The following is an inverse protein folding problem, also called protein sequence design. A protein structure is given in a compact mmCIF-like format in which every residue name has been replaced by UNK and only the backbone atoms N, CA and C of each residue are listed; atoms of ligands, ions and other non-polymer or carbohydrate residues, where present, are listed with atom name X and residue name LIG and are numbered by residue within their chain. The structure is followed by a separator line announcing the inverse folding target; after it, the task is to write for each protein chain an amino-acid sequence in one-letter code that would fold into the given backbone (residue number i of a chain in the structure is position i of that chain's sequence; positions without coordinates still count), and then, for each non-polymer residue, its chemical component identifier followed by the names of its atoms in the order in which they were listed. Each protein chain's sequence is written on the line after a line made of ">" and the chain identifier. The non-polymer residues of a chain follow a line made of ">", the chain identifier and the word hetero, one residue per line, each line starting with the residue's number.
data_IF_183355189057
#
_entry.id   IF_183355189057
#
_cell.length_a   1.000
_cell.length_b   1.000
_cell.length_c   1.000
_cell.angle_alpha   90.00
_cell.angle_beta   90.00
_cell.angle_gamma   90.00
#
_symmetry.space_group_name_H-M   'P 1'
#
loop_
_entity.id
_entity.type
_entity.pdbx_description
1 polymer ?
2 non-polymer ?
3 non-polymer ?
4 water ?
#
# COMPACT_ATOMS: atom_id res chain seq x y z
N UNK A 4 26.15 -0.58 -9.45
CA UNK A 4 25.20 0.49 -9.75
C UNK A 4 23.77 -0.04 -9.79
N UNK A 5 22.80 0.87 -9.70
CA UNK A 5 21.39 0.50 -9.63
C UNK A 5 20.78 0.39 -11.02
N UNK A 6 19.81 -0.52 -11.14
CA UNK A 6 18.94 -0.61 -12.30
C UNK A 6 18.09 0.66 -12.42
N UNK A 7 17.46 0.84 -13.59
CA UNK A 7 16.63 2.02 -13.79
C UNK A 7 15.45 2.04 -12.83
N UNK A 8 14.81 0.88 -12.60
CA UNK A 8 13.71 0.85 -11.65
C UNK A 8 14.20 1.07 -10.23
N UNK A 9 15.36 0.51 -9.87
CA UNK A 9 15.85 0.75 -8.52
C UNK A 9 16.34 2.20 -8.35
N UNK A 10 16.73 2.86 -9.44
CA UNK A 10 17.06 4.28 -9.36
C UNK A 10 15.81 5.11 -9.13
N UNK A 11 14.68 4.70 -9.72
CA UNK A 11 13.41 5.34 -9.40
C UNK A 11 13.06 5.14 -7.94
N UNK A 12 13.29 3.93 -7.43
CA UNK A 12 13.03 3.64 -6.02
C UNK A 12 13.93 4.46 -5.10
N UNK A 13 15.21 4.59 -5.46
CA UNK A 13 16.10 5.43 -4.67
C UNK A 13 15.58 6.87 -4.63
N UNK A 14 15.00 7.33 -5.73
CA UNK A 14 14.40 8.66 -5.74
C UNK A 14 13.19 8.75 -4.82
N UNK A 15 12.40 7.68 -4.75
CA UNK A 15 11.28 7.65 -3.80
C UNK A 15 11.80 7.71 -2.38
N UNK A 16 12.82 6.91 -2.09
CA UNK A 16 13.40 6.90 -0.75
C UNK A 16 13.91 8.28 -0.36
N UNK A 17 14.62 8.94 -1.27
CA UNK A 17 15.06 10.31 -1.02
C UNK A 17 13.88 11.21 -0.69
N UNK A 18 12.78 11.07 -1.43
CA UNK A 18 11.63 11.91 -1.13
C UNK A 18 11.05 11.58 0.24
N UNK A 19 10.94 10.29 0.57
CA UNK A 19 10.37 9.96 1.88
C UNK A 19 11.19 10.50 3.04
N UNK A 20 12.51 10.64 2.84
CA UNK A 20 13.41 11.15 3.85
C UNK A 20 13.58 12.67 3.80
N UNK A 21 12.92 13.36 2.88
CA UNK A 21 13.19 14.77 2.69
C UNK A 21 12.41 15.63 3.70
N UNK A 22 12.84 16.88 3.82
CA UNK A 22 12.28 17.77 4.84
C UNK A 22 10.79 18.01 4.62
N UNK A 23 10.32 17.95 3.38
CA UNK A 23 8.93 18.29 3.12
C UNK A 23 7.95 17.29 3.72
N UNK A 24 8.38 16.05 4.01
CA UNK A 24 7.52 15.07 4.66
C UNK A 24 7.92 14.81 6.11
N UNK A 25 8.84 15.61 6.66
CA UNK A 25 9.43 15.29 7.97
C UNK A 25 8.39 15.29 9.09
N UNK A 26 7.34 16.11 8.99
CA UNK A 26 6.40 16.23 10.09
C UNK A 26 5.62 14.94 10.33
N UNK A 27 5.52 14.07 9.33
CA UNK A 27 4.90 12.77 9.52
C UNK A 27 5.83 11.61 9.24
N UNK A 28 6.99 11.84 8.64
CA UNK A 28 7.87 10.70 8.35
C UNK A 28 8.78 10.34 9.51
N UNK A 29 9.00 11.24 10.47
CA UNK A 29 10.06 11.02 11.46
C UNK A 29 9.91 9.76 12.30
N UNK A 30 8.72 9.24 12.64
CA UNK A 30 8.68 7.98 13.40
C UNK A 30 9.34 6.83 12.68
N UNK A 31 9.42 6.91 11.37
CA UNK A 31 9.88 5.82 10.53
C UNK A 31 11.35 5.94 10.17
N UNK A 32 12.04 6.92 10.74
CA UNK A 32 13.44 7.14 10.37
C UNK A 32 14.36 6.04 10.87
N UNK A 33 14.10 5.49 12.06
CA UNK A 33 14.99 4.55 12.72
C UNK A 33 14.19 3.37 13.22
N UNK A 34 14.84 2.24 13.53
CA UNK A 34 14.10 1.09 14.05
C UNK A 34 13.33 1.46 15.31
N UNK A 35 12.13 0.92 15.43
CA UNK A 35 11.37 1.07 16.67
C UNK A 35 12.21 0.56 17.83
N UNK A 36 12.39 1.40 18.84
CA UNK A 36 13.15 1.03 20.05
C UNK A 36 12.11 0.68 21.11
N UNK A 37 11.72 -0.60 21.13
CA UNK A 37 10.59 -1.00 21.95
C UNK A 37 10.89 -0.83 23.44
N UNK A 38 12.14 -1.07 23.85
CA UNK A 38 12.47 -0.90 25.26
C UNK A 38 12.41 0.58 25.68
N UNK A 39 12.95 1.47 24.84
CA UNK A 39 12.90 2.90 25.15
C UNK A 39 11.48 3.42 25.16
N UNK A 40 10.63 2.92 24.26
CA UNK A 40 9.23 3.32 24.26
C UNK A 40 8.44 2.62 25.35
N UNK A 41 9.01 1.61 26.00
CA UNK A 41 8.29 0.91 27.05
C UNK A 41 7.21 -0.01 26.52
N UNK A 42 7.36 -0.49 25.29
CA UNK A 42 6.36 -1.31 24.64
C UNK A 42 6.84 -2.75 24.63
N UNK A 43 6.60 -3.45 25.74
CA UNK A 43 7.23 -4.72 26.01
C UNK A 43 6.78 -5.83 25.06
N UNK A 44 5.64 -5.69 24.40
CA UNK A 44 5.14 -6.73 23.52
C UNK A 44 5.33 -6.43 22.04
N UNK A 45 6.10 -5.39 21.70
CA UNK A 45 6.22 -5.01 20.30
C UNK A 45 6.76 -6.15 19.46
N UNK A 46 7.81 -6.80 19.93
CA UNK A 46 8.41 -7.87 19.13
C UNK A 46 7.67 -9.19 19.27
N UNK A 47 6.66 -9.27 20.14
CA UNK A 47 5.78 -10.42 20.11
C UNK A 47 4.77 -10.30 18.98
N UNK A 48 4.41 -9.09 18.63
CA UNK A 48 3.39 -8.83 17.62
C UNK A 48 4.02 -8.62 16.25
N UNK A 49 5.15 -7.91 16.21
CA UNK A 49 5.87 -7.57 14.98
C UNK A 49 7.03 -8.55 14.82
N UNK A 50 6.89 -9.48 13.88
CA UNK A 50 7.90 -10.50 13.64
C UNK A 50 9.08 -9.97 12.83
N UNK A 51 8.84 -9.02 11.94
CA UNK A 51 9.85 -8.55 10.98
C UNK A 51 9.88 -7.03 10.98
N UNK A 52 10.63 -6.43 11.91
CA UNK A 52 10.68 -4.97 11.98
C UNK A 52 11.30 -4.37 10.71
N UNK A 53 10.87 -3.14 10.40
CA UNK A 53 11.43 -2.44 9.25
C UNK A 53 11.28 -0.94 9.47
N UNK A 54 12.21 -0.18 8.90
CA UNK A 54 12.20 1.28 9.03
C UNK A 54 13.01 1.86 7.88
N UNK A 55 12.96 3.18 7.74
CA UNK A 55 13.59 3.81 6.58
C UNK A 55 15.11 3.76 6.62
N UNK A 56 15.73 3.79 7.82
CA UNK A 56 17.19 3.65 7.83
C UNK A 56 17.62 2.29 7.35
N UNK A 57 16.81 1.26 7.59
CA UNK A 57 17.16 -0.06 7.08
C UNK A 57 16.99 -0.13 5.57
N UNK A 58 15.88 0.43 5.06
CA UNK A 58 15.68 0.52 3.62
C UNK A 58 16.83 1.27 2.97
N UNK A 59 17.25 2.38 3.58
CA UNK A 59 18.36 3.17 3.04
C UNK A 59 19.66 2.39 3.04
N UNK A 60 19.95 1.66 4.12
CA UNK A 60 21.16 0.85 4.14
C UNK A 60 21.13 -0.20 3.02
N UNK A 61 19.98 -0.83 2.82
CA UNK A 61 19.91 -1.87 1.80
C UNK A 61 20.04 -1.27 0.41
N UNK A 62 19.50 -0.08 0.22
CA UNK A 62 19.63 0.57 -1.08
C UNK A 62 21.07 0.97 -1.34
N UNK A 63 21.74 1.58 -0.35
CA UNK A 63 23.12 2.03 -0.54
C UNK A 63 24.06 0.86 -0.79
N UNK A 64 23.85 -0.23 -0.09
CA UNK A 64 24.72 -1.39 -0.24
C UNK A 64 24.30 -2.28 -1.39
N UNK A 65 23.28 -1.89 -2.14
CA UNK A 65 22.83 -2.64 -3.32
C UNK A 65 22.33 -4.03 -2.95
N UNK A 66 21.63 -4.10 -1.82
CA UNK A 66 21.07 -5.37 -1.36
C UNK A 66 19.78 -5.73 -2.08
N UNK A 67 19.03 -4.75 -2.58
CA UNK A 67 17.76 -5.05 -3.22
C UNK A 67 18.01 -5.71 -4.58
N UNK A 68 17.32 -6.82 -4.83
CA UNK A 68 17.43 -7.47 -6.12
C UNK A 68 16.59 -6.78 -7.19
N UNK A 69 15.44 -6.22 -6.81
CA UNK A 69 14.57 -5.53 -7.77
C UNK A 69 13.64 -4.59 -7.02
N UNK A 70 12.85 -3.85 -7.80
CA UNK A 70 11.98 -2.84 -7.22
C UNK A 70 10.91 -3.46 -6.33
N UNK A 71 10.41 -4.63 -6.72
CA UNK A 71 9.39 -5.28 -5.89
C UNK A 71 9.92 -5.61 -4.50
N UNK A 72 11.21 -5.93 -4.36
CA UNK A 72 11.75 -6.18 -3.03
C UNK A 72 11.77 -4.90 -2.20
N UNK A 73 12.13 -3.77 -2.83
CA UNK A 73 12.07 -2.48 -2.17
C UNK A 73 10.66 -2.18 -1.71
N UNK A 74 9.68 -2.33 -2.59
CA UNK A 74 8.29 -2.02 -2.25
C UNK A 74 7.81 -2.91 -1.12
N UNK A 75 8.23 -4.18 -1.12
CA UNK A 75 7.82 -5.06 -0.03
C UNK A 75 8.33 -4.56 1.31
N UNK A 76 9.58 -4.07 1.37
CA UNK A 76 10.10 -3.57 2.63
C UNK A 76 9.37 -2.31 3.08
N UNK A 77 9.10 -1.39 2.15
CA UNK A 77 8.40 -0.18 2.54
C UNK A 77 7.01 -0.50 3.03
N UNK A 78 6.29 -1.37 2.31
CA UNK A 78 4.96 -1.75 2.76
C UNK A 78 4.99 -2.50 4.09
N UNK A 79 6.05 -3.30 4.32
CA UNK A 79 6.20 -3.99 5.61
C UNK A 79 6.33 -2.99 6.75
N UNK A 80 7.15 -1.94 6.55
CA UNK A 80 7.29 -0.90 7.56
C UNK A 80 5.93 -0.29 7.92
N UNK A 81 5.11 0.03 6.92
CA UNK A 81 3.80 0.61 7.21
C UNK A 81 2.88 -0.44 7.83
N UNK A 82 2.89 -1.66 7.29
CA UNK A 82 2.07 -2.75 7.82
C UNK A 82 2.32 -2.97 9.30
N UNK A 83 3.60 -3.01 9.71
CA UNK A 83 3.91 -3.21 11.13
C UNK A 83 3.25 -2.13 11.98
N UNK A 84 3.26 -0.90 11.49
CA UNK A 84 2.67 0.19 12.24
C UNK A 84 1.16 -0.03 12.38
N UNK A 85 0.49 -0.37 11.28
CA UNK A 85 -0.94 -0.64 11.36
C UNK A 85 -1.23 -1.85 12.24
N UNK A 86 -0.41 -2.90 12.13
CA UNK A 86 -0.66 -4.12 12.89
C UNK A 86 -0.62 -3.87 14.39
N UNK A 87 0.35 -3.08 14.85
CA UNK A 87 0.52 -2.91 16.29
C UNK A 87 -0.52 -1.94 16.87
N UNK A 88 -0.86 -0.88 16.14
CA UNK A 88 -1.53 0.28 16.70
C UNK A 88 -3.00 0.31 16.34
N UNK A 89 -3.83 0.97 17.16
CA UNK A 89 -5.25 1.13 16.85
C UNK A 89 -5.45 2.14 15.73
N UNK A 90 -6.60 2.08 15.06
CA UNK A 90 -6.77 2.89 13.84
C UNK A 90 -6.78 4.39 14.07
N UNK A 91 -7.11 4.88 15.26
CA UNK A 91 -7.14 6.32 15.48
C UNK A 91 -5.84 6.86 16.08
N UNK A 92 -4.80 6.04 16.17
CA UNK A 92 -3.53 6.49 16.71
C UNK A 92 -2.89 7.50 15.78
N UNK A 93 -2.25 8.52 16.36
CA UNK A 93 -1.57 9.53 15.56
C UNK A 93 -0.51 8.92 14.64
N UNK A 94 0.19 7.88 15.08
CA UNK A 94 1.25 7.34 14.22
C UNK A 94 0.66 6.61 13.02
N UNK A 95 -0.57 6.09 13.16
CA UNK A 95 -1.23 5.44 12.03
C UNK A 95 -1.60 6.46 10.96
N UNK A 96 -2.07 7.64 11.36
CA UNK A 96 -2.35 8.71 10.39
C UNK A 96 -1.08 9.15 9.69
N UNK A 97 0.02 9.26 10.44
CA UNK A 97 1.30 9.61 9.82
C UNK A 97 1.73 8.55 8.82
N UNK A 98 1.58 7.29 9.18
CA UNK A 98 1.96 6.20 8.27
C UNK A 98 1.14 6.24 6.99
N UNK A 99 -0.18 6.40 7.10
CA UNK A 99 -0.99 6.43 5.88
C UNK A 99 -0.64 7.62 5.01
N UNK A 100 -0.35 8.78 5.61
CA UNK A 100 0.03 9.94 4.80
C UNK A 100 1.35 9.70 4.07
N UNK A 101 2.32 9.12 4.75
CA UNK A 101 3.59 8.84 4.07
C UNK A 101 3.43 7.71 3.06
N UNK A 102 2.57 6.73 3.36
CA UNK A 102 2.38 5.63 2.42
C UNK A 102 1.72 6.10 1.14
N UNK A 103 0.80 7.07 1.26
CA UNK A 103 0.19 7.64 0.05
C UNK A 103 1.26 8.23 -0.86
N UNK A 104 2.27 8.90 -0.29
CA UNK A 104 3.36 9.44 -1.10
C UNK A 104 4.08 8.31 -1.81
N UNK A 105 4.43 7.27 -1.07
CA UNK A 105 5.13 6.13 -1.65
C UNK A 105 4.31 5.49 -2.75
N UNK A 106 3.04 5.20 -2.48
CA UNK A 106 2.26 4.43 -3.43
C UNK A 106 2.03 5.20 -4.71
N UNK A 107 1.83 6.52 -4.61
CA UNK A 107 1.65 7.31 -5.81
C UNK A 107 2.93 7.31 -6.64
N UNK A 108 4.07 7.57 -6.00
CA UNK A 108 5.33 7.62 -6.74
C UNK A 108 5.71 6.25 -7.30
N UNK A 109 5.49 5.18 -6.54
CA UNK A 109 5.79 3.84 -7.02
C UNK A 109 4.92 3.48 -8.23
N UNK A 110 3.67 3.95 -8.26
CA UNK A 110 2.80 3.66 -9.39
C UNK A 110 3.25 4.36 -10.66
N UNK A 111 4.06 5.43 -10.55
CA UNK A 111 4.60 6.14 -11.68
C UNK A 111 5.97 5.62 -12.12
N UNK A 112 6.41 4.48 -11.60
CA UNK A 112 7.71 3.96 -11.98
C UNK A 112 7.72 3.59 -13.46
N UNK A 113 8.74 4.01 -14.23
CA UNK A 113 8.81 3.73 -15.67
C UNK A 113 9.28 2.33 -15.99
N UNK B 6 -8.48 -21.29 4.21
CA UNK B 6 -7.65 -21.15 5.40
C UNK B 6 -8.05 -19.94 6.22
N UNK B 7 -7.47 -19.85 7.43
CA UNK B 7 -7.75 -18.73 8.31
C UNK B 7 -7.41 -17.39 7.66
N UNK B 8 -6.33 -17.36 6.87
CA UNK B 8 -5.91 -16.08 6.28
C UNK B 8 -6.84 -15.67 5.14
N UNK B 9 -7.29 -16.62 4.32
CA UNK B 9 -8.16 -16.22 3.23
C UNK B 9 -9.57 -15.91 3.74
N UNK B 10 -9.99 -16.51 4.87
CA UNK B 10 -11.18 -16.05 5.56
C UNK B 10 -11.04 -14.60 5.99
N UNK B 11 -9.87 -14.23 6.51
CA UNK B 11 -9.65 -12.83 6.85
C UNK B 11 -9.73 -11.96 5.61
N UNK B 12 -9.20 -12.44 4.49
CA UNK B 12 -9.25 -11.65 3.26
C UNK B 12 -10.68 -11.49 2.76
N UNK B 13 -11.51 -12.53 2.91
CA UNK B 13 -12.91 -12.36 2.54
C UNK B 13 -13.58 -11.30 3.39
N UNK B 14 -13.23 -11.23 4.68
CA UNK B 14 -13.81 -10.20 5.53
C UNK B 14 -13.35 -8.80 5.16
N UNK B 15 -12.10 -8.67 4.69
CA UNK B 15 -11.64 -7.38 4.19
C UNK B 15 -12.47 -6.96 2.99
N UNK B 16 -12.66 -7.89 2.05
CA UNK B 16 -13.43 -7.59 0.85
C UNK B 16 -14.85 -7.15 1.20
N UNK B 17 -15.47 -7.84 2.16
CA UNK B 17 -16.80 -7.43 2.60
C UNK B 17 -16.78 -6.01 3.16
N UNK B 18 -15.77 -5.66 3.96
CA UNK B 18 -15.70 -4.30 4.48
C UNK B 18 -15.55 -3.28 3.35
N UNK B 19 -14.70 -3.57 2.37
CA UNK B 19 -14.50 -2.63 1.27
C UNK B 19 -15.78 -2.39 0.50
N UNK B 20 -16.65 -3.38 0.43
CA UNK B 20 -17.90 -3.30 -0.30
C UNK B 20 -19.07 -2.82 0.55
N UNK B 21 -18.85 -2.60 1.85
CA UNK B 21 -19.93 -2.31 2.79
C UNK B 21 -20.41 -0.87 2.67
N UNK B 22 -21.57 -0.62 3.30
CA UNK B 22 -22.22 0.69 3.19
C UNK B 22 -21.38 1.79 3.84
N UNK B 23 -20.59 1.46 4.87
CA UNK B 23 -19.82 2.48 5.56
C UNK B 23 -18.92 3.24 4.60
N UNK B 24 -18.40 2.56 3.58
CA UNK B 24 -17.38 3.13 2.70
C UNK B 24 -17.89 3.46 1.31
N UNK B 25 -19.21 3.36 1.09
CA UNK B 25 -19.74 3.41 -0.26
C UNK B 25 -19.51 4.75 -0.93
N UNK B 26 -19.45 5.84 -0.17
CA UNK B 26 -19.32 7.17 -0.78
C UNK B 26 -18.02 7.31 -1.57
N UNK B 27 -16.98 6.56 -1.20
CA UNK B 27 -15.72 6.60 -1.94
C UNK B 27 -15.32 5.27 -2.56
N UNK B 28 -15.98 4.17 -2.20
CA UNK B 28 -15.59 2.89 -2.77
C UNK B 28 -16.23 2.62 -4.13
N UNK B 29 -17.32 3.30 -4.47
CA UNK B 29 -18.13 2.89 -5.61
C UNK B 29 -17.38 2.89 -6.95
N UNK B 30 -16.40 3.74 -7.24
CA UNK B 30 -15.70 3.62 -8.54
C UNK B 30 -14.98 2.30 -8.70
N UNK B 31 -14.70 1.59 -7.61
CA UNK B 31 -13.92 0.37 -7.65
C UNK B 31 -14.78 -0.89 -7.61
N UNK B 32 -16.09 -0.72 -7.65
CA UNK B 32 -16.99 -1.87 -7.56
C UNK B 32 -16.90 -2.75 -8.80
N UNK B 33 -16.76 -2.15 -9.97
CA UNK B 33 -16.79 -2.85 -11.25
C UNK B 33 -15.60 -2.42 -12.09
N UNK B 34 -15.25 -3.21 -13.13
CA UNK B 34 -14.12 -2.81 -13.97
C UNK B 34 -14.33 -1.42 -14.55
N UNK B 35 -13.22 -0.68 -14.69
CA UNK B 35 -13.27 0.61 -15.35
C UNK B 35 -13.76 0.40 -16.77
N UNK B 36 -14.90 1.01 -17.12
CA UNK B 36 -15.40 0.96 -18.50
C UNK B 36 -14.91 2.22 -19.19
N UNK B 37 -13.63 2.19 -19.58
CA UNK B 37 -12.98 3.40 -20.09
C UNK B 37 -13.65 3.90 -21.37
N UNK B 38 -14.04 2.98 -22.26
CA UNK B 38 -14.68 3.39 -23.50
C UNK B 38 -15.98 4.14 -23.22
N UNK B 39 -16.78 3.64 -22.27
CA UNK B 39 -18.00 4.34 -21.90
C UNK B 39 -17.71 5.66 -21.20
N UNK B 40 -16.62 5.72 -20.41
CA UNK B 40 -16.22 6.97 -19.78
C UNK B 40 -15.60 7.96 -20.77
N UNK B 41 -15.44 7.57 -22.03
CA UNK B 41 -14.85 8.43 -23.04
C UNK B 41 -13.34 8.49 -23.02
N UNK B 42 -12.70 7.56 -22.32
CA UNK B 42 -11.27 7.63 -22.02
C UNK B 42 -10.54 6.49 -22.71
N UNK B 43 -10.23 6.68 -23.99
CA UNK B 43 -9.77 5.60 -24.85
C UNK B 43 -8.28 5.34 -24.79
N UNK B 44 -7.54 6.03 -23.92
CA UNK B 44 -6.15 5.69 -23.70
C UNK B 44 -5.92 4.94 -22.39
N UNK B 45 -6.98 4.72 -21.60
CA UNK B 45 -6.80 4.05 -20.31
C UNK B 45 -6.21 2.66 -20.49
N UNK B 46 -6.73 1.90 -21.45
CA UNK B 46 -6.25 0.54 -21.63
C UNK B 46 -4.91 0.48 -22.35
N UNK B 47 -4.41 1.61 -22.85
CA UNK B 47 -3.03 1.67 -23.37
C UNK B 47 -2.03 1.84 -22.24
N UNK B 48 -2.41 2.52 -21.18
CA UNK B 48 -1.56 2.74 -20.02
C UNK B 48 -1.71 1.63 -18.98
N UNK B 49 -2.93 1.13 -18.78
CA UNK B 49 -3.24 0.14 -17.76
C UNK B 49 -3.39 -1.20 -18.48
N UNK B 50 -2.36 -2.05 -18.36
CA UNK B 50 -2.36 -3.33 -19.04
C UNK B 50 -2.96 -4.45 -18.21
N UNK B 51 -3.13 -4.25 -16.90
CA UNK B 51 -3.66 -5.29 -16.02
C UNK B 51 -4.74 -4.67 -15.17
N UNK B 52 -5.92 -4.45 -15.74
CA UNK B 52 -7.01 -3.84 -14.97
C UNK B 52 -7.44 -4.75 -13.83
N UNK B 53 -7.92 -4.13 -12.75
CA UNK B 53 -8.40 -4.87 -11.59
C UNK B 53 -9.47 -4.05 -10.91
N UNK B 54 -10.43 -4.74 -10.29
CA UNK B 54 -11.51 -4.09 -9.57
C UNK B 54 -12.05 -5.07 -8.54
N UNK B 55 -12.90 -4.57 -7.64
CA UNK B 55 -13.35 -5.40 -6.52
C UNK B 55 -14.23 -6.57 -6.95
N UNK B 56 -15.09 -6.39 -7.96
CA UNK B 56 -15.89 -7.53 -8.43
C UNK B 56 -15.01 -8.63 -9.00
N UNK B 57 -13.88 -8.28 -9.61
CA UNK B 57 -12.96 -9.30 -10.10
C UNK B 57 -12.25 -10.01 -8.94
N UNK B 58 -11.78 -9.24 -7.97
CA UNK B 58 -11.22 -9.84 -6.76
C UNK B 58 -12.23 -10.77 -6.11
N UNK B 59 -13.48 -10.34 -6.01
CA UNK B 59 -14.50 -11.17 -5.38
C UNK B 59 -14.73 -12.46 -6.15
N UNK B 60 -14.75 -12.39 -7.49
CA UNK B 60 -14.95 -13.62 -8.25
C UNK B 60 -13.76 -14.56 -8.09
N UNK B 61 -12.54 -14.02 -8.05
CA UNK B 61 -11.37 -14.86 -7.85
C UNK B 61 -11.37 -15.49 -6.46
N UNK B 62 -11.86 -14.76 -5.45
CA UNK B 62 -11.94 -15.31 -4.10
C UNK B 62 -13.02 -16.38 -4.02
N UNK B 63 -14.22 -16.09 -4.51
CA UNK B 63 -15.30 -17.08 -4.49
C UNK B 63 -14.93 -18.32 -5.28
N UNK B 64 -14.15 -18.17 -6.35
CA UNK B 64 -13.67 -19.32 -7.11
C UNK B 64 -12.45 -19.95 -6.48
N UNK B 65 -11.95 -19.39 -5.37
CA UNK B 65 -10.79 -19.91 -4.66
C UNK B 65 -9.56 -19.95 -5.58
N UNK B 66 -9.35 -18.88 -6.35
CA UNK B 66 -8.23 -18.77 -7.28
C UNK B 66 -6.96 -18.21 -6.65
N UNK B 67 -7.03 -17.69 -5.43
CA UNK B 67 -5.86 -17.11 -4.79
C UNK B 67 -5.09 -18.21 -4.05
N UNK B 68 -3.81 -18.37 -4.39
CA UNK B 68 -2.98 -19.37 -3.73
C UNK B 68 -2.78 -19.02 -2.25
N UNK B 69 -2.67 -17.74 -1.93
CA UNK B 69 -2.48 -17.31 -0.55
C UNK B 69 -2.89 -15.85 -0.42
N UNK B 70 -2.79 -15.33 0.81
CA UNK B 70 -3.24 -13.98 1.09
C UNK B 70 -2.40 -12.93 0.37
N UNK B 71 -1.11 -13.22 0.14
CA UNK B 71 -0.28 -12.22 -0.53
C UNK B 71 -0.70 -12.02 -1.99
N UNK B 72 -1.25 -13.06 -2.62
CA UNK B 72 -1.76 -12.91 -3.98
C UNK B 72 -3.03 -12.05 -3.98
N UNK B 73 -3.88 -12.23 -2.97
CA UNK B 73 -5.05 -11.36 -2.80
C UNK B 73 -4.62 -9.90 -2.65
N UNK B 74 -3.69 -9.65 -1.72
CA UNK B 74 -3.20 -8.29 -1.48
C UNK B 74 -2.60 -7.70 -2.74
N UNK B 75 -1.88 -8.50 -3.53
CA UNK B 75 -1.30 -7.98 -4.77
C UNK B 75 -2.38 -7.48 -5.73
N UNK B 76 -3.49 -8.21 -5.84
CA UNK B 76 -4.57 -7.76 -6.73
C UNK B 76 -5.25 -6.49 -6.21
N UNK B 77 -5.48 -6.39 -4.90
CA UNK B 77 -6.08 -5.16 -4.38
C UNK B 77 -5.14 -3.99 -4.58
N UNK B 78 -3.86 -4.17 -4.26
CA UNK B 78 -2.90 -3.08 -4.48
C UNK B 78 -2.76 -2.74 -5.95
N UNK B 79 -2.91 -3.73 -6.83
CA UNK B 79 -2.91 -3.46 -8.27
C UNK B 79 -4.04 -2.52 -8.66
N UNK B 80 -5.24 -2.76 -8.09
CA UNK B 80 -6.37 -1.89 -8.36
C UNK B 80 -6.07 -0.44 -7.97
N UNK B 81 -5.47 -0.23 -6.78
CA UNK B 81 -5.15 1.14 -6.39
C UNK B 81 -4.01 1.70 -7.23
N UNK B 82 -2.98 0.90 -7.48
CA UNK B 82 -1.83 1.39 -8.25
C UNK B 82 -2.22 1.75 -9.68
N UNK B 83 -3.21 1.06 -10.26
CA UNK B 83 -3.69 1.42 -11.58
C UNK B 83 -4.31 2.81 -11.56
N UNK B 84 -5.10 3.07 -10.52
CA UNK B 84 -5.74 4.38 -10.37
C UNK B 84 -4.69 5.49 -10.25
N UNK B 85 -3.67 5.28 -9.41
CA UNK B 85 -2.59 6.27 -9.26
C UNK B 85 -1.76 6.39 -10.53
N UNK B 86 -1.52 5.27 -11.22
CA UNK B 86 -0.70 5.31 -12.43
C UNK B 86 -1.35 6.15 -13.52
N UNK B 87 -2.66 5.98 -13.72
CA UNK B 87 -3.31 6.64 -14.83
C UNK B 87 -3.60 8.12 -14.53
N UNK B 88 -4.00 8.43 -13.28
CA UNK B 88 -4.60 9.72 -12.97
C UNK B 88 -3.60 10.66 -12.33
N UNK B 89 -3.82 11.96 -12.48
CA UNK B 89 -2.97 12.96 -11.82
C UNK B 89 -3.27 13.04 -10.34
N UNK B 90 -2.38 13.64 -9.55
CA UNK B 90 -2.53 13.53 -8.09
C UNK B 90 -3.75 14.26 -7.53
N UNK B 91 -4.27 15.28 -8.22
CA UNK B 91 -5.42 16.05 -7.75
C UNK B 91 -6.76 15.52 -8.23
N UNK B 92 -6.78 14.35 -8.86
CA UNK B 92 -8.02 13.84 -9.43
C UNK B 92 -8.94 13.33 -8.33
N UNK B 93 -10.25 13.53 -8.52
CA UNK B 93 -11.22 13.10 -7.50
C UNK B 93 -11.14 11.59 -7.26
N UNK B 94 -10.88 10.80 -8.30
CA UNK B 94 -10.87 9.35 -8.09
C UNK B 94 -9.64 8.93 -7.30
N UNK B 95 -8.56 9.70 -7.36
CA UNK B 95 -7.38 9.37 -6.58
C UNK B 95 -7.65 9.58 -5.11
N UNK B 96 -8.39 10.64 -4.77
CA UNK B 96 -8.79 10.87 -3.39
C UNK B 96 -9.61 9.71 -2.86
N UNK B 97 -10.54 9.20 -3.68
CA UNK B 97 -11.37 8.08 -3.25
C UNK B 97 -10.54 6.81 -3.08
N UNK B 98 -9.61 6.56 -4.00
CA UNK B 98 -8.70 5.43 -3.86
C UNK B 98 -7.92 5.51 -2.55
N UNK B 99 -7.41 6.69 -2.23
CA UNK B 99 -6.67 6.87 -0.98
C UNK B 99 -7.53 6.48 0.22
N UNK B 100 -8.75 7.05 0.29
CA UNK B 100 -9.64 6.75 1.41
C UNK B 100 -9.92 5.26 1.52
N UNK B 101 -10.14 4.59 0.38
CA UNK B 101 -10.43 3.15 0.45
C UNK B 101 -9.18 2.36 0.78
N UNK B 102 -8.01 2.81 0.32
CA UNK B 102 -6.79 2.12 0.68
C UNK B 102 -6.45 2.26 2.16
N UNK B 103 -6.90 3.33 2.83
CA UNK B 103 -6.83 3.39 4.30
C UNK B 103 -7.41 2.13 4.92
N UNK B 104 -8.62 1.78 4.48
CA UNK B 104 -9.34 0.63 5.02
C UNK B 104 -8.59 -0.65 4.69
N UNK B 105 -8.22 -0.83 3.41
CA UNK B 105 -7.57 -2.06 3.01
C UNK B 105 -6.26 -2.26 3.77
N UNK B 106 -5.38 -1.26 3.72
CA UNK B 106 -4.04 -1.47 4.29
C UNK B 106 -4.13 -1.72 5.79
N UNK B 107 -5.02 -1.03 6.48
CA UNK B 107 -5.11 -1.22 7.92
C UNK B 107 -5.64 -2.61 8.26
N UNK B 108 -6.70 -3.04 7.59
CA UNK B 108 -7.30 -4.34 7.87
C UNK B 108 -6.40 -5.47 7.43
N UNK B 109 -5.71 -5.31 6.29
CA UNK B 109 -4.82 -6.38 5.84
C UNK B 109 -3.67 -6.59 6.82
N UNK B 110 -3.19 -5.51 7.44
CA UNK B 110 -2.14 -5.64 8.45
C UNK B 110 -2.57 -6.42 9.68
N UNK B 111 -3.88 -6.50 9.95
CA UNK B 111 -4.36 -7.23 11.12
C UNK B 111 -4.48 -8.73 10.87
N UNK B 112 -4.14 -9.19 9.68
CA UNK B 112 -4.27 -10.61 9.39
C UNK B 112 -3.41 -11.42 10.36
N UNK B 113 -3.98 -12.44 11.02
CA UNK B 113 -3.26 -13.27 12.00
C UNK B 113 -2.23 -14.18 11.34
X LIG C 1 6.89 3.57 13.79
X LIG C 1 8.85 6.36 17.34
X LIG C 1 7.63 7.95 18.95
X LIG C 1 6.54 5.86 17.65
X LIG C 1 3.62 3.18 20.58
X LIG C 1 1.78 4.13 21.78
X LIG C 1 3.78 2.63 19.18
X LIG C 1 4.34 1.18 19.28
X LIG C 1 5.87 1.03 19.48
X LIG C 1 4.72 3.60 18.42
X LIG C 1 5.00 3.19 16.99
X LIG C 1 6.00 3.25 14.94
X LIG C 1 10.27 6.91 17.33
X LIG C 1 7.70 6.74 17.97
X LIG C 1 6.83 4.88 16.79
X LIG C 1 5.15 6.05 18.20
X LIG C 1 4.49 7.38 17.98
X LIG C 1 3.54 7.88 18.90
X LIG C 1 2.95 9.14 18.71
X LIG C 1 3.33 9.91 17.60
X LIG C 1 4.27 9.46 16.69
X LIG C 1 4.83 8.20 16.91
X LIG C 1 4.39 2.27 16.23
X LIG C 1 5.00 2.30 14.99
X LIG C 1 6.00 3.83 16.25
X LIG C 1 4.35 5.02 18.36
X LIG C 1 4.54 3.84 21.07
X LIG C 1 2.53 2.99 21.33
X LIG C 1 8.53 4.93 16.32
X LIG C 1 2.63 11.51 17.34
X LIG D 1 24.54 -8.61 2.95
X LIG D 1 26.65 -6.00 6.31
X LIG D 1 25.99 -5.89 5.09
X LIG D 1 25.20 -7.02 4.76
X LIG D 1 25.40 -7.39 3.29
X LIG D 1 25.05 -6.32 2.44
X LIG E 1 -6.21 3.86 8.74
X LIG E 1 -5.70 9.56 7.99
X LIG E 1 -4.71 9.69 7.00
X LIG E 1 -3.74 10.66 7.30
X LIG E 1 -8.56 3.60 9.11
X LIG E 1 -7.39 4.12 9.68
X LIG E 1 -7.55 5.62 9.93
X LIG E 1 -6.89 6.35 8.93
X LIG E 1 -7.06 7.73 9.00
X LIG E 1 -6.57 8.35 7.69
X LIG F 1 -11.36 3.39 -10.76
X LIG F 1 -15.80 4.79 -12.58
X LIG F 1 -16.78 7.17 -12.74
X LIG F 1 -14.10 6.51 -12.60
X LIG F 1 -11.34 9.12 -15.71
X LIG F 1 -13.39 10.13 -16.64
X LIG F 1 -10.60 8.00 -14.98
X LIG F 1 -9.97 7.07 -16.05
X LIG F 1 -10.96 6.16 -16.81
X LIG F 1 -11.62 7.28 -14.08
X LIG F 1 -11.01 6.19 -13.22
X LIG F 1 -10.98 4.47 -11.71
X LIG F 1 -17.04 3.89 -12.60
X LIG F 1 -15.61 6.14 -12.63
X LIG F 1 -13.29 5.45 -12.48
X LIG F 1 -13.57 7.91 -12.61
X LIG F 1 -14.11 8.91 -11.57
X LIG F 1 -14.15 10.29 -11.85
X LIG F 1 -14.66 11.20 -10.93
X LIG F 1 -15.14 10.71 -9.70
X LIG F 1 -15.14 9.37 -9.39
X LIG F 1 -14.62 8.47 -10.33
X LIG F 1 -9.72 5.89 -12.98
X LIG F 1 -9.71 4.85 -12.08
X LIG F 1 -11.84 5.35 -12.45
X LIG F 1 -12.39 8.14 -13.16
X LIG F 1 -10.75 10.16 -16.02
X LIG F 1 -12.67 9.03 -16.03
X LIG F 1 -14.23 3.95 -12.47
X LIG F 1 -15.79 11.83 -8.53
#
# INVERSE_FOLDING_TARGET
>A
SMGKLSEQLKHCNGILKELLSKKHAAYAWPFYKPVDASALGVHDYHDIIKHPMDLSTVKRKMENRDYRDAQEFAADVRLMFSNCYKYNPPDHDVVAMARKLQDVFEFRYAKMPD
>B
SMGKLSEQLKHCNGILKELLSKKHAAYAWPFYKPVDASALGVHDYHDIIKHPMDLSTVKRKMENRDYRDAQEFAADVRLMFSNCYKYNPPDHDVVAMARKLQDVFEFRYAKMPD
>C hetero
1 PMW C13 C17 C20 C21 C02 C04 C05 C06 C07 C08 C09 C12 C18 C19 C15 C22 C23 C24 C25 C26 C28 C29 N10 N11 N14 N30 O01 O03 S16 CL1
>D hetero
1 PXN CAA CAC OAD CAE CAF OAG
>E hetero
1 PXN CAB CAC OAD CAE OAH CAI CAJ OAK CAL CAM
>F hetero
1 PMW C13 C17 C20 C21 C02 C04 C05 C06 C07 C08 C09 C12 C18 C19 C15 C22 C23 C24 C25 C26 C28 C29 N10 N11 N14 N30 O01 O03 S16 CL1
#
